data_IF_809589696280
#
_entry.id   IF_809589696280
#
_cell.length_a   1.000
_cell.length_b   1.000
_cell.length_c   1.000
_cell.angle_alpha   90.00
_cell.angle_beta   90.00
_cell.angle_gamma   90.00
#
_symmetry.space_group_name_H-M   'P 1'
#
loop_
_entity.id
_entity.type
_entity.pdbx_description
1 polymer ?
#
# COMPACT_ATOMS: atom_id res chain seq x y z
N UNK A 1 24.52 32.35 37.02
CA UNK A 1 23.60 32.59 37.71
C UNK A 1 22.69 32.43 37.50
N UNK A 2 21.40 31.99 36.86
CA UNK A 2 19.68 32.62 36.80
C UNK A 2 19.26 31.45 37.21
N UNK A 3 18.22 31.53 37.53
CA UNK A 3 17.11 30.48 39.02
C UNK A 3 16.21 29.73 38.03
N UNK A 4 15.75 28.66 38.40
CA UNK A 4 14.87 27.93 38.18
C UNK A 4 13.35 28.61 38.35
N UNK A 5 12.40 27.91 37.12
CA UNK A 5 11.06 27.84 37.63
C UNK A 5 10.69 26.55 37.64
N UNK A 6 9.99 25.99 38.67
CA UNK A 6 9.10 24.69 39.08
C UNK A 6 7.78 24.76 38.16
N UNK A 7 7.14 23.43 38.27
CA UNK A 7 5.76 23.46 37.95
C UNK A 7 5.11 22.81 36.81
N UNK A 8 4.52 21.84 36.57
CA UNK A 8 3.76 20.99 37.25
C UNK A 8 3.07 20.12 36.87
N UNK A 9 2.84 18.91 38.14
CA UNK A 9 2.26 17.29 37.64
C UNK A 9 0.92 17.84 37.05
N UNK A 10 0.50 16.51 35.82
CA UNK A 10 -0.60 16.48 35.46
C UNK A 10 -0.88 14.81 35.42
N UNK A 11 -1.32 14.22 36.29
CA UNK A 11 -2.19 13.45 36.16
C UNK A 11 -3.05 13.34 35.14
N UNK A 12 -3.03 11.57 33.86
CA UNK A 12 -4.44 10.96 33.46
C UNK A 12 -3.56 9.70 32.99
N UNK A 13 -4.00 8.80 34.03
CA UNK A 13 -5.37 7.80 33.86
C UNK A 13 -5.18 6.34 32.91
N UNK A 14 -4.67 5.71 33.16
CA UNK A 14 -4.44 4.33 32.84
C UNK A 14 -6.38 3.66 32.52
N UNK A 15 -6.39 3.45 31.49
CA UNK A 15 -7.48 2.94 31.04
C UNK A 15 -6.69 1.39 30.56
N UNK A 16 -7.79 0.62 31.80
CA UNK A 16 -7.59 -0.99 31.28
C UNK A 16 -8.36 -1.07 30.63
N UNK A 17 -8.35 -1.77 29.21
CA UNK A 17 -9.45 -2.70 29.10
C UNK A 17 -8.95 -3.98 28.36
N UNK A 18 -10.09 -5.07 29.17
CA UNK A 18 -10.03 -6.13 29.00
C UNK A 18 -11.29 -6.75 28.53
N UNK A 19 -11.33 -8.30 28.40
CA UNK A 19 -11.74 -8.69 26.97
C UNK A 19 -13.17 -9.05 26.94
N UNK A 20 -14.23 -8.43 25.91
CA UNK A 20 -15.41 -9.61 25.47
C UNK A 20 -14.97 -11.33 25.22
N UNK A 21 -15.43 -11.62 26.52
CA UNK A 21 -15.68 -13.50 25.67
C UNK A 21 -17.63 -13.03 25.48
N UNK A 22 -17.33 -14.07 24.57
CA UNK A 22 -18.76 -14.64 24.48
C UNK A 22 -20.34 -14.73 24.09
N UNK A 23 -20.14 -15.18 22.64
CA UNK A 23 -21.26 -15.56 21.24
C UNK A 23 -21.07 -16.86 21.62
N UNK A 24 -22.19 -17.80 21.78
CA UNK A 24 -22.41 -19.48 21.73
C UNK A 24 -23.93 -19.37 20.71
N UNK A 25 -23.76 -20.18 20.13
CA UNK A 25 -25.27 -20.64 19.96
C UNK A 25 -25.79 -19.92 18.24
N UNK A 26 -25.83 -20.97 16.98
CA UNK A 26 -27.03 -22.22 17.21
C UNK A 26 -26.94 -22.93 16.49
N UNK A 27 -27.05 -24.45 17.29
CA UNK A 27 -27.55 -25.53 15.72
C UNK A 27 -28.77 -24.92 15.29
N UNK A 28 -28.80 -25.70 13.71
CA UNK A 28 -30.26 -26.04 12.99
C UNK A 28 -29.75 -26.03 11.60
N UNK A 29 -30.73 -26.95 10.99
CA UNK A 29 -31.46 -28.11 11.76
C UNK A 29 -31.56 -29.14 10.19
N UNK A 30 -31.63 -30.47 10.25
CA UNK A 30 -31.49 -31.25 8.94
C UNK A 30 -32.99 -31.17 8.70
N UNK A 31 -33.33 -31.21 7.10
CA UNK A 31 -34.00 -31.37 6.29
C UNK A 31 -33.49 -32.05 4.47
N UNK A 32 -33.25 -32.83 4.04
CA UNK A 32 -33.82 -33.51 3.02
C UNK A 32 -35.47 -33.74 2.76
N UNK A 33 -35.92 -33.76 1.89
CA UNK A 33 -36.34 -34.53 0.84
C UNK A 33 -36.57 -34.23 -0.20
N UNK A 34 -36.41 -34.96 -1.24
CA UNK A 34 -36.97 -35.24 -2.28
C UNK A 34 -37.27 -34.94 -3.71
N UNK A 35 -36.42 -35.51 -4.34
CA UNK A 35 -37.01 -35.56 -6.17
C UNK A 35 -38.18 -35.12 -6.10
N UNK A 36 -38.34 -34.04 -7.75
CA UNK A 36 -38.66 -33.86 -8.54
C UNK A 36 -38.21 -33.51 -9.97
N UNK A 37 -38.47 -33.81 -10.50
CA UNK A 37 -38.66 -33.93 -11.82
C UNK A 37 -37.20 -33.46 -13.25
N UNK A 38 -36.59 -34.51 -13.38
CA UNK A 38 -35.78 -35.03 -13.95
C UNK A 38 -36.75 -35.13 -15.46
N UNK A 39 -36.86 -34.11 -16.09
CA UNK A 39 -37.72 -33.88 -18.10
C UNK A 39 -37.01 -33.14 -18.25
N UNK A 40 -36.40 -34.03 -19.44
CA UNK A 40 -35.95 -33.08 -20.49
C UNK A 40 -35.10 -31.88 -21.29
N UNK A 41 -34.03 -32.04 -20.31
CA UNK A 41 -32.85 -31.03 -20.44
C UNK A 41 -32.12 -31.46 -22.02
N UNK A 42 -32.40 -32.78 -22.38
CA UNK A 42 -31.75 -33.32 -23.81
C UNK A 42 -32.47 -32.90 -24.54
N UNK A 43 -33.70 -32.93 -24.95
CA UNK A 43 -34.79 -32.29 -26.22
C UNK A 43 -34.26 -31.09 -26.82
N UNK A 44 -34.08 -30.23 -26.13
CA UNK A 44 -33.73 -28.23 -26.47
C UNK A 44 -32.55 -28.37 -27.19
N UNK A 45 -31.55 -29.32 -27.00
CA UNK A 45 -30.33 -28.88 -27.77
C UNK A 45 -30.16 -29.70 -29.23
N UNK A 46 -31.48 -30.51 -29.61
CA UNK A 46 -31.33 -31.45 -30.43
C UNK A 46 -31.78 -30.08 -31.84
N UNK A 47 -32.56 -29.09 -31.53
CA UNK A 47 -33.24 -28.04 -32.85
C UNK A 47 -32.50 -26.93 -32.59
N UNK A 48 -31.44 -26.76 -32.22
CA UNK A 48 -30.01 -25.75 -32.36
C UNK A 48 -29.58 -26.06 -33.82
N UNK A 49 -29.93 -25.26 -34.90
CA UNK A 49 -29.68 -25.01 -36.44
C UNK A 49 -28.20 -25.19 -36.44
N UNK A 50 -27.31 -26.66 -36.31
CA UNK A 50 -25.98 -26.48 -36.95
C UNK A 50 -25.85 -26.28 -37.87
N UNK A 51 -25.58 -24.55 -38.07
CA UNK A 51 -25.36 -23.79 -39.15
C UNK A 51 -23.62 -24.27 -39.07
N UNK A 52 -23.00 -25.06 -39.77
CA UNK A 52 -22.02 -25.08 -40.43
C UNK A 52 -21.70 -24.29 -41.91
N UNK A 53 -22.15 -22.91 -41.38
CA UNK A 53 -21.64 -22.64 -42.04
C UNK A 53 -19.95 -22.39 -42.63
N UNK A 54 -18.92 -23.18 -43.30
CA UNK A 54 -17.92 -22.36 -43.50
C UNK A 54 -17.63 -21.35 -43.24
N UNK A 55 -16.41 -20.76 -41.96
CA UNK A 55 -16.56 -19.24 -41.96
C UNK A 55 -15.75 -18.47 -43.79
N UNK A 56 -16.47 -17.85 -43.76
CA UNK A 56 -15.63 -17.04 -45.00
C UNK A 56 -14.37 -16.39 -45.03
N UNK A 57 -13.52 -16.51 -45.88
CA UNK A 57 -12.42 -15.76 -44.93
C UNK A 57 -12.46 -14.33 -44.46
N UNK A 58 -13.56 -13.72 -44.85
CA UNK A 58 -14.04 -12.45 -44.56
C UNK A 58 -14.59 -12.17 -43.73
N UNK A 59 -15.37 -13.31 -42.92
CA UNK A 59 -15.33 -13.40 -41.53
C UNK A 59 -14.50 -13.52 -40.47
N UNK A 60 -13.50 -14.18 -40.86
CA UNK A 60 -12.40 -14.27 -39.85
C UNK A 60 -11.70 -12.95 -39.79
N UNK A 61 -11.51 -12.24 -40.92
CA UNK A 61 -10.49 -11.01 -41.07
C UNK A 61 -11.89 -9.96 -40.45
N UNK A 62 -12.84 -10.11 -40.14
CA UNK A 62 -13.73 -9.12 -39.09
C UNK A 62 -13.84 -9.35 -37.61
N UNK A 63 -13.17 -10.46 -37.69
CA UNK A 63 -13.20 -11.48 -35.83
C UNK A 63 -11.53 -10.63 -35.25
N UNK A 64 -10.77 -10.55 -36.44
CA UNK A 64 -9.20 -9.76 -36.23
C UNK A 64 -9.48 -8.61 -36.01
N UNK A 65 -10.06 -7.81 -36.37
CA UNK A 65 -10.26 -6.52 -36.71
C UNK A 65 -10.83 -5.97 -35.33
N UNK A 66 -11.94 -6.58 -34.89
CA UNK A 66 -12.82 -6.44 -33.84
C UNK A 66 -12.01 -6.53 -32.55
N UNK A 67 -11.23 -7.59 -32.85
CA UNK A 67 -10.63 -8.25 -31.20
C UNK A 67 -9.50 -7.16 -30.98
N UNK A 68 -8.77 -6.83 -32.49
CA UNK A 68 -7.49 -5.99 -32.01
C UNK A 68 -8.25 -4.74 -31.48
N UNK A 69 -9.31 -4.29 -32.46
CA UNK A 69 -9.88 -2.79 -31.80
C UNK A 69 -10.12 -2.73 -30.68
N UNK A 70 -10.82 -4.12 -29.69
CA UNK A 70 -11.47 -3.89 -28.89
C UNK A 70 -10.02 -4.21 -27.77
N UNK A 71 -8.82 -4.56 -27.98
CA UNK A 71 -7.66 -4.82 -27.39
C UNK A 71 -7.21 -3.66 -27.24
N UNK A 72 -6.74 -2.64 -28.02
CA UNK A 72 -6.53 -1.45 -27.94
C UNK A 72 -7.48 -0.30 -27.81
N UNK A 73 -8.77 -0.51 -27.50
CA UNK A 73 -9.47 -0.03 -26.92
C UNK A 73 -9.46 -0.22 -25.11
N UNK A 74 -9.59 -1.66 -24.81
CA UNK A 74 -8.96 -1.85 -23.59
C UNK A 74 -7.32 -1.55 -22.88
N UNK A 75 -6.53 -1.17 -24.06
CA UNK A 75 -5.30 -0.65 -23.67
C UNK A 75 -5.31 1.13 -23.42
N UNK A 76 -5.81 1.57 -24.61
CA UNK A 76 -6.28 2.84 -23.94
C UNK A 76 -7.01 3.46 -23.05
N UNK A 77 -8.55 2.95 -22.62
CA UNK A 77 -8.88 3.07 -21.12
C UNK A 77 -8.18 2.45 -19.92
N UNK A 78 -7.25 1.30 -20.35
CA UNK A 78 -6.40 0.66 -18.90
C UNK A 78 -5.57 1.31 -18.85
N UNK A 79 -4.40 1.81 -19.71
CA UNK A 79 -3.62 3.09 -19.80
C UNK A 79 -4.03 4.29 -18.82
N UNK A 80 -5.33 4.29 -18.63
CA UNK A 80 -5.36 5.64 -18.32
C UNK A 80 -5.79 5.63 -16.64
N UNK A 81 -6.02 4.57 -16.10
CA UNK A 81 -5.77 4.11 -14.97
C UNK A 81 -3.83 4.78 -14.79
N UNK A 82 -3.92 5.87 -14.85
CA UNK A 82 -2.76 6.59 -14.24
C UNK A 82 -2.36 6.43 -12.59
N UNK A 83 -1.08 6.05 -12.23
CA UNK A 83 -0.62 5.93 -11.19
C UNK A 83 -1.01 6.45 -10.24
N UNK A 84 -2.53 7.10 -9.80
CA UNK A 84 -2.68 7.84 -8.83
C UNK A 84 -1.95 8.17 -7.31
N UNK A 85 -1.26 6.82 -6.81
CA UNK A 85 -0.41 6.68 -6.10
C UNK A 85 0.98 7.09 -6.33
N UNK A 86 2.06 6.96 -7.38
CA UNK A 86 2.74 7.38 -7.94
C UNK A 86 2.83 8.51 -7.94
N UNK A 87 1.93 9.30 -8.68
CA UNK A 87 2.25 11.18 -8.34
C UNK A 87 2.08 11.42 -7.18
N UNK A 88 1.47 11.13 -6.36
CA UNK A 88 1.17 11.47 -5.04
C UNK A 88 2.15 11.14 -3.92
N UNK A 89 3.26 9.85 -4.43
CA UNK A 89 4.33 9.49 -4.00
C UNK A 89 5.65 10.41 -4.10
N UNK A 90 5.73 11.00 -5.24
CA UNK A 90 6.65 12.21 -5.96
C UNK A 90 6.35 13.05 -5.22
N UNK A 91 4.99 13.67 -4.89
CA UNK A 91 5.16 15.19 -4.23
C UNK A 91 5.49 14.99 -2.53
N UNK A 92 5.51 13.50 -2.34
CA UNK A 92 5.39 13.95 -0.78
C UNK A 92 7.18 13.71 -0.85
N UNK A 93 7.68 12.83 -1.58
CA UNK A 93 9.17 12.87 -1.53
C UNK A 93 9.77 13.88 -1.70
N UNK A 94 9.15 14.94 -2.85
CA UNK A 94 10.15 16.06 -2.68
C UNK A 94 10.01 17.34 -1.52
N UNK A 95 8.60 16.79 -0.97
CA UNK A 95 8.44 17.53 0.22
C UNK A 95 9.29 16.97 1.66
N UNK A 96 9.43 15.97 1.38
CA UNK A 96 10.32 15.51 2.80
C UNK A 96 11.71 15.92 2.39
N UNK A 97 12.46 16.13 1.16
CA UNK A 97 13.84 16.20 0.39
C UNK A 97 13.92 17.83 0.61
N UNK A 98 12.94 18.09 0.71
CA UNK A 98 13.05 19.77 1.12
C UNK A 98 13.19 20.38 2.44
N UNK A 99 12.02 19.58 3.52
CA UNK A 99 12.22 19.65 4.82
C UNK A 99 13.62 19.08 5.36
N UNK A 100 14.01 18.16 4.36
CA UNK A 100 15.41 17.62 5.07
C UNK A 100 16.73 18.74 4.55
N UNK A 101 16.07 19.41 3.62
CA UNK A 101 17.56 20.36 3.08
C UNK A 101 17.21 21.76 4.13
N UNK A 102 15.93 22.10 4.38
CA UNK A 102 15.95 23.55 5.44
C UNK A 102 16.25 23.12 6.93
N UNK A 103 16.21 22.00 7.45
CA UNK A 103 16.80 21.45 8.49
C UNK A 103 18.58 21.26 9.03
N UNK A 104 19.04 21.17 7.70
CA UNK A 104 20.52 21.12 7.37
C UNK A 104 20.63 19.67 7.50
N UNK A 105 19.91 18.59 7.04
CA UNK A 105 20.17 17.18 7.43
C UNK A 105 21.29 16.76 5.67
N UNK A 106 20.31 17.59 4.67
CA UNK A 106 21.25 17.54 3.55
C UNK A 106 21.51 18.76 3.09
N UNK A 107 23.04 18.88 2.58
CA UNK A 107 24.32 19.86 1.90
C UNK A 107 24.63 19.48 0.80
N UNK A 108 24.49 20.42 0.12
CA UNK A 108 25.18 20.32 -1.43
C UNK A 108 26.81 18.77 -0.86
N UNK A 109 27.17 19.27 -0.24
CA UNK A 109 28.75 18.25 0.00
C UNK A 109 28.29 17.09 0.66
N UNK A 110 27.20 17.02 1.04
CA UNK A 110 26.76 15.72 1.67
C UNK A 110 25.41 15.86 2.80
N UNK A 111 25.64 14.68 3.44
CA UNK A 111 24.39 13.91 4.04
C UNK A 111 24.92 14.29 5.78
N UNK A 112 24.23 15.33 6.41
CA UNK A 112 24.52 15.34 8.18
C UNK A 112 24.10 14.25 8.86
N UNK A 113 24.62 13.35 8.93
CA UNK A 113 24.50 12.03 9.97
C UNK A 113 23.80 12.42 11.36
N UNK A 114 24.99 13.53 11.65
CA UNK A 114 24.21 13.69 13.24
C UNK A 114 22.50 14.24 13.34
N UNK A 115 22.40 15.43 12.23
CA UNK A 115 20.77 16.13 12.24
C UNK A 115 20.20 14.96 12.08
N UNK A 116 20.11 13.96 11.02
CA UNK A 116 19.52 12.31 11.55
C UNK A 116 19.32 11.78 12.30
N UNK A 117 20.54 11.43 13.48
CA UNK A 117 20.05 11.16 14.04
C UNK A 117 19.73 11.80 15.10
N UNK A 118 19.13 13.40 15.44
CA UNK A 118 18.92 13.50 16.45
C UNK A 118 17.08 13.51 15.37
N UNK A 119 17.16 13.29 14.55
CA UNK A 119 15.52 13.28 13.84
C UNK A 119 15.40 11.89 13.91
N UNK A 120 16.00 10.49 14.13
CA UNK A 120 16.01 9.59 14.57
C UNK A 120 15.64 8.66 15.57
N UNK A 121 15.98 9.86 16.50
CA UNK A 121 15.60 9.36 18.46
C UNK A 121 14.25 10.11 18.29
N UNK A 122 13.62 10.87 17.66
CA UNK A 122 11.78 11.26 17.81
C UNK A 122 10.90 10.29 17.66
N UNK A 123 9.81 10.29 17.83
CA UNK A 123 8.88 9.27 17.67
C UNK A 123 8.44 9.56 16.01
N UNK A 124 7.65 8.52 15.49
CA UNK A 124 7.99 8.67 14.12
C UNK A 124 6.44 9.31 13.94
N UNK A 125 5.55 9.74 14.99
CA UNK A 125 4.13 10.83 14.36
C UNK A 125 4.99 12.06 14.66
N UNK A 126 6.12 12.32 15.12
CA UNK A 126 6.17 13.57 15.16
C UNK A 126 7.37 14.11 14.33
N UNK A 127 8.38 13.06 13.72
CA UNK A 127 9.06 13.30 12.39
C UNK A 127 7.72 13.64 11.33
N UNK A 128 6.44 12.75 11.30
CA UNK A 128 5.41 13.09 10.35
C UNK A 128 5.21 14.40 10.14
N UNK A 129 4.62 14.69 11.70
CA UNK A 129 4.28 16.39 11.37
C UNK A 129 5.48 17.19 11.38
N UNK A 130 6.77 16.93 11.65
CA UNK A 130 7.61 18.06 11.04
C UNK A 130 7.89 17.85 10.03
N UNK A 131 7.79 17.43 9.31
CA UNK A 131 8.02 16.78 7.29
C UNK A 131 6.30 17.05 6.55
N UNK A 132 5.54 17.14 7.58
CA UNK A 132 4.32 17.75 6.88
C UNK A 132 3.55 16.60 6.36
N UNK A 133 3.85 15.11 6.12
CA UNK A 133 3.94 14.03 5.22
C UNK A 133 2.62 13.46 6.42
N UNK A 134 1.86 12.87 5.22
CA UNK A 134 0.26 12.56 5.75
C UNK A 134 0.31 10.97 5.29
N UNK A 135 1.67 10.32 4.72
CA UNK A 135 1.70 8.93 4.35
C UNK A 135 2.16 8.32 4.99
N UNK A 136 2.56 7.38 4.94
CA UNK A 136 3.62 6.34 5.71
C UNK A 136 4.93 6.63 4.92
N UNK A 137 6.39 6.95 5.15
CA UNK A 137 7.16 6.90 4.62
C UNK A 137 8.64 5.95 4.73
N UNK A 138 9.54 6.03 4.49
CA UNK A 138 11.11 5.55 4.99
C UNK A 138 11.71 6.15 4.59
N UNK A 139 12.86 7.16 5.33
CA UNK A 139 13.97 7.51 4.62
C UNK A 139 15.25 7.01 4.86
N UNK A 140 16.20 6.61 4.19
CA UNK A 140 17.57 5.87 4.21
C UNK A 140 18.18 6.46 3.18
N UNK A 141 20.01 6.08 3.81
CA UNK A 141 20.93 6.48 3.44
C UNK A 141 21.64 5.66 2.72
N UNK A 142 21.77 5.59 1.60
CA UNK A 142 22.74 4.89 0.57
C UNK A 142 24.04 5.72 0.36
N UNK A 143 25.42 4.07 0.28
CA UNK A 143 26.29 5.03 -0.58
C UNK A 143 26.12 4.82 -1.91
N UNK A 144 27.69 5.16 -2.07
CA UNK A 144 28.33 4.75 -4.06
C UNK A 144 27.49 3.90 -4.39
N UNK A 145 27.82 2.85 -3.53
CA UNK A 145 27.46 1.58 -4.09
C UNK A 145 26.25 0.43 -3.72
N UNK A 146 25.22 1.82 -3.28
CA UNK A 146 24.06 1.30 -3.09
C UNK A 146 23.70 0.30 -2.07
N UNK A 147 24.99 0.33 -0.91
CA UNK A 147 24.37 -0.34 0.37
C UNK A 147 23.58 0.96 1.49
N UNK A 148 22.66 0.67 2.30
CA UNK A 148 22.34 1.09 3.21
C UNK A 148 23.35 1.55 4.23
N UNK A 149 23.13 2.79 4.81
CA UNK A 149 24.30 3.13 6.45
C UNK A 149 22.84 3.23 7.09
N UNK A 150 22.96 2.70 7.68
CA UNK A 150 22.40 2.85 9.30
C UNK A 150 22.61 3.99 9.76
N UNK A 151 20.92 4.60 10.51
CA UNK A 151 21.12 5.78 11.24
C UNK A 151 20.77 5.66 12.17
N UNK A 152 22.18 5.90 13.41
CA UNK A 152 22.32 5.61 14.56
C UNK A 152 22.04 3.86 15.02
N UNK A 153 21.42 3.66 15.32
CA UNK A 153 20.75 1.77 15.46
C UNK A 153 19.76 1.38 14.68
N UNK A 154 19.40 2.40 14.17
CA UNK A 154 18.34 1.98 13.06
C UNK A 154 18.66 1.71 11.47
N UNK A 155 18.06 1.29 10.59
CA UNK A 155 18.07 1.10 8.86
C UNK A 155 17.93 2.10 8.82
N UNK A 156 16.69 2.88 8.94
CA UNK A 156 16.33 4.16 8.39
C UNK A 156 15.39 4.77 9.48
N UNK A 157 14.60 6.03 9.04
CA UNK A 157 13.50 6.94 9.48
C UNK A 157 12.80 6.84 8.88
N UNK A 158 11.39 5.59 9.61
CA UNK A 158 10.08 5.66 8.92
C UNK A 158 8.90 4.71 9.67
N UNK A 159 8.28 4.20 8.88
CA UNK A 159 7.57 3.36 9.26
C UNK A 159 8.14 1.51 9.02
N UNK A 160 7.82 1.17 10.42
CA UNK A 160 7.94 -0.43 11.17
C UNK A 160 7.14 -1.29 9.44
N UNK A 161 6.10 -1.05 9.23
CA UNK A 161 5.54 -1.59 8.11
C UNK A 161 6.77 -1.47 6.29
N UNK A 162 7.09 -0.40 6.56
CA UNK A 162 7.65 -0.38 5.42
C UNK A 162 8.67 -1.39 5.27
N UNK A 163 9.78 -2.21 4.30
CA UNK A 163 11.12 -2.60 3.94
C UNK A 163 11.85 -2.12 3.89
N UNK A 164 13.25 -2.04 3.63
CA UNK A 164 14.50 -2.10 3.07
C UNK A 164 15.53 -3.00 3.15
N UNK A 165 15.80 -3.82 1.93
CA UNK A 165 16.19 -4.81 2.14
C UNK A 165 15.47 -6.24 2.69
N UNK A 166 14.97 -6.28 2.94
CA UNK A 166 13.71 -7.42 3.92
C UNK A 166 13.76 -7.08 5.42
N UNK A 167 14.36 -5.74 6.16
CA UNK A 167 13.63 -5.22 7.31
C UNK A 167 12.97 -4.17 7.98
N UNK A 168 12.38 -3.96 8.20
CA UNK A 168 11.50 -2.95 8.82
C UNK A 168 12.49 -2.08 9.62
N UNK A 169 11.78 -0.84 8.20
CA UNK A 169 12.51 0.77 8.81
C UNK A 169 12.27 0.99 10.12
N UNK A 170 13.33 2.51 10.17
CA UNK A 170 12.62 2.42 12.08
C UNK A 170 12.75 1.58 13.08
N UNK A 171 12.83 0.53 12.83
CA UNK A 171 13.86 -0.56 13.90
C UNK A 171 15.16 -0.64 14.39
N UNK A 172 15.64 -0.84 15.22
CA UNK A 172 16.91 -1.15 15.10
C UNK A 172 17.44 -2.48 15.00
N UNK A 173 18.63 -2.40 13.78
CA UNK A 173 19.22 -3.54 13.78
C UNK A 173 19.82 -4.13 14.71
#
# INVERSE_FOLDING_TARGET
MVQTRRKKDGRRSVQRGAPRRGGRVRRGSKRHPSSATSRDASDLLRQLPFVSERPDHNFALILVVLGLGLLLTWLALGGLQSPRGVAALEESGDLIAKRLAMEHAIREDGVDLEALKAIAEMDYEEVKQELGVQEDFCIVVEDAEGRVIPIGEKVGIGSDELLVGGVPCGRPT
#
